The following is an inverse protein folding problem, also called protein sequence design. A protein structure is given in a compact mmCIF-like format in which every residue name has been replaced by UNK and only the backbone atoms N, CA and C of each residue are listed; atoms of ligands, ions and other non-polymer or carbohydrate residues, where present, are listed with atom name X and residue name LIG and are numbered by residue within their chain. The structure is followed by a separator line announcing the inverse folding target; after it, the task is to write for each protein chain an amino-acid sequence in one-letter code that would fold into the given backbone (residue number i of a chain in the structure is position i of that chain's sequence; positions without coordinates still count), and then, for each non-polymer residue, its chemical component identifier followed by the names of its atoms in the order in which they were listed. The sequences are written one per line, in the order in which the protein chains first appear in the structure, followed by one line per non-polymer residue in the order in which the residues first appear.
data_IF_688205118806
#
_entry.id   IF_688205118806
#
_cell.length_a   1.000
_cell.length_b   1.000
_cell.length_c   1.000
_cell.angle_alpha   90.00
_cell.angle_beta   90.00
_cell.angle_gamma   90.00
#
_symmetry.space_group_name_H-M   'P 1'
#
loop_
_entity.id
_entity.type
_entity.pdbx_description
1 polymer ?
#
# COMPACT_ATOMS: atom_id res chain seq x y z
N UNK A 1 -7.20 13.50 -2.28
CA UNK A 1 -7.58 13.49 -0.93
C UNK A 1 -8.67 12.54 -0.08
N UNK A 2 -8.78 12.16 0.79
CA UNK A 2 -9.47 10.95 1.25
C UNK A 2 -9.86 11.38 2.16
N UNK A 3 -11.90 11.28 2.43
CA UNK A 3 -12.28 12.18 3.23
C UNK A 3 -12.16 11.09 4.28
N UNK A 4 -11.95 10.98 5.29
CA UNK A 4 -12.14 9.93 6.63
C UNK A 4 -13.58 9.95 7.02
N UNK A 5 -13.74 8.49 7.40
CA UNK A 5 -15.07 8.29 8.39
C UNK A 5 -14.54 8.65 9.30
N UNK A 6 -15.17 9.20 10.01
CA UNK A 6 -13.91 9.14 12.31
C UNK A 6 -14.59 7.71 12.75
N UNK A 7 -15.75 7.00 12.22
CA UNK A 7 -15.90 5.86 12.86
C UNK A 7 -14.82 4.31 12.84
N UNK A 8 -14.12 4.78 11.53
CA UNK A 8 -13.08 4.04 11.40
C UNK A 8 -11.20 3.78 11.32
N UNK A 9 -10.66 3.24 11.52
CA UNK A 9 -9.44 3.75 12.25
C UNK A 9 -8.51 4.39 10.54
N UNK A 10 -8.50 5.51 10.78
CA UNK A 10 -7.75 5.90 8.90
C UNK A 10 -6.78 4.86 8.08
N UNK A 11 -5.98 4.04 8.76
CA UNK A 11 -5.01 3.38 8.35
C UNK A 11 -5.95 2.19 7.90
N UNK A 12 -6.78 1.84 7.66
CA UNK A 12 -7.94 0.80 7.83
C UNK A 12 -8.22 1.36 5.98
N UNK A 13 -8.41 2.34 5.93
CA UNK A 13 -9.13 3.76 4.78
C UNK A 13 -8.36 3.15 3.66
N UNK A 14 -6.98 3.86 4.27
CA UNK A 14 -6.24 4.75 3.12
C UNK A 14 -5.57 2.92 2.82
N UNK A 15 -5.23 1.75 3.22
CA UNK A 15 -5.02 0.52 3.00
C UNK A 15 -6.51 0.23 1.73
N UNK A 16 -7.77 0.59 1.95
CA UNK A 16 -8.80 0.13 1.03
C UNK A 16 -8.42 0.52 0.02
N UNK A 17 -7.81 2.35 -0.11
CA UNK A 17 -8.02 3.08 -1.31
C UNK A 17 -6.22 1.94 -1.84
N UNK A 18 -5.62 2.20 -1.48
CA UNK A 18 -4.37 1.48 -1.77
C UNK A 18 -4.12 0.28 -2.55
N UNK A 19 -4.92 -0.42 -2.16
CA UNK A 19 -5.52 -1.53 -2.32
C UNK A 19 -6.10 -1.88 -3.82
N UNK A 20 -6.77 -0.97 -3.79
CA UNK A 20 -7.98 -0.61 -5.14
C UNK A 20 -6.99 -0.36 -5.97
N UNK A 21 -6.32 0.85 -5.63
CA UNK A 21 -5.15 1.23 -6.87
C UNK A 21 -4.80 0.13 -7.52
N UNK A 22 -3.85 -0.57 -6.46
CA UNK A 22 -3.41 -2.31 -7.13
C UNK A 22 -3.56 -2.70 -7.84
N UNK A 23 -5.37 -3.11 -7.29
CA UNK A 23 -6.10 -3.84 -8.22
C UNK A 23 -6.41 -3.65 -8.91
N UNK A 24 -6.81 -2.52 -9.50
CA UNK A 24 -6.91 -1.74 -10.37
C UNK A 24 -6.02 -1.68 -11.97
N UNK A 25 -5.11 -1.40 -11.55
CA UNK A 25 -3.87 -1.03 -12.46
C UNK A 25 -3.47 -0.02 -12.25
N UNK A 26 -3.63 0.89 -11.54
CA UNK A 26 -3.38 2.08 -11.54
C UNK A 26 -1.92 2.01 -10.86
N UNK A 27 -1.47 1.20 -9.72
CA UNK A 27 -0.08 1.29 -9.10
C UNK A 27 0.21 -0.46 -10.18
N UNK A 28 0.46 -0.30 -11.37
CA UNK A 28 1.08 -1.85 -11.87
C UNK A 28 2.47 -2.72 -11.05
N UNK A 29 2.22 -4.01 -11.36
CA UNK A 29 3.51 -4.86 -10.55
C UNK A 29 4.57 -3.71 -10.51
N UNK A 30 5.50 -4.42 -9.80
CA UNK A 30 7.14 -2.90 -9.58
C UNK A 30 6.35 -1.99 -9.58
N UNK A 31 6.05 -1.50 -9.54
CA UNK A 31 5.62 0.01 -8.60
C UNK A 31 5.69 0.49 -7.35
N UNK A 32 7.12 1.03 -7.35
CA UNK A 32 7.52 1.79 -5.93
C UNK A 32 6.53 2.11 -5.07
N UNK A 33 6.40 1.73 -3.98
CA UNK A 33 5.33 2.27 -2.84
C UNK A 33 6.12 3.29 -2.33
N UNK A 34 5.84 4.61 -1.89
CA UNK A 34 6.40 5.48 -1.06
C UNK A 34 5.60 5.71 -0.17
N UNK A 35 6.49 5.83 0.99
CA UNK A 35 5.73 5.76 2.13
C UNK A 35 6.01 7.48 2.37
N UNK A 36 6.36 8.31 2.60
CA UNK A 36 6.80 9.60 1.80
C UNK A 36 6.00 9.96 1.17
N UNK A 37 5.22 9.99 0.01
CA UNK A 37 4.57 10.41 -0.78
C UNK A 37 2.91 9.66 -0.15
N UNK A 38 2.78 8.80 0.32
CA UNK A 38 1.34 8.46 1.36
C UNK A 38 1.25 9.36 2.60
N UNK A 39 2.55 9.69 3.17
CA UNK A 39 1.87 10.42 4.56
C UNK A 39 1.61 12.01 3.76
N UNK A 40 2.31 12.36 3.05
CA UNK A 40 1.49 13.50 2.35
C UNK A 40 0.35 13.74 1.40
N UNK A 41 -0.22 12.33 0.82
CA UNK A 41 -1.17 12.67 0.06
C UNK A 41 -2.41 12.01 0.83
N UNK A 42 -2.09 11.32 1.93
CA UNK A 42 -3.51 10.78 3.31
C UNK A 42 -2.99 11.65 4.34
N UNK A 43 -2.48 12.51 4.66
CA UNK A 43 -2.25 13.67 5.89
C UNK A 43 -1.98 13.03 7.03
N UNK A 44 -1.11 11.89 6.81
CA UNK A 44 -1.29 10.96 8.78
C UNK A 44 0.09 10.70 8.52
N UNK A 45 0.70 10.51 9.92
CA UNK A 45 1.63 10.12 10.49
C UNK A 45 2.91 8.85 9.55
N UNK A 46 3.52 8.76 9.34
CA UNK A 46 4.70 8.00 9.36
C UNK A 46 4.32 6.49 9.96
N UNK A 47 4.14 6.62 11.21
CA UNK A 47 3.55 5.47 11.87
C UNK A 47 2.26 5.11 11.15
N UNK A 48 1.33 5.64 10.69
CA UNK A 48 0.27 5.19 10.38
C UNK A 48 0.15 4.78 8.81
N UNK A 49 1.28 5.03 8.22
CA UNK A 49 0.96 4.27 6.65
C UNK A 49 1.76 3.16 6.89
N UNK A 50 3.08 2.72 8.15
CA UNK A 50 3.51 1.46 8.14
C UNK A 50 2.66 0.91 8.28
N UNK A 51 1.50 0.77 9.57
CA UNK A 51 0.29 -0.29 9.75
C UNK A 51 -0.53 -0.35 7.93
N UNK A 52 -0.66 0.60 6.91
CA UNK A 52 -0.97 0.30 5.73
C UNK A 52 0.19 -0.88 4.97
N UNK A 53 1.40 -0.53 4.83
CA UNK A 53 2.50 -1.24 4.77
C UNK A 53 2.20 -2.55 4.31
N UNK A 54 2.68 -2.56 6.00
CA UNK A 54 2.89 -4.06 6.77
C UNK A 54 1.28 -4.80 6.31
N UNK A 55 -0.21 -4.47 6.31
CA UNK A 55 -1.00 -5.27 6.05
C UNK A 55 -0.89 -5.69 4.66
N UNK A 56 -0.72 -4.37 3.60
CA UNK A 56 -0.29 -4.78 2.21
C UNK A 56 0.75 -5.89 2.06
N UNK A 57 1.72 -6.05 2.66
CA UNK A 57 2.60 -6.89 2.72
C UNK A 57 2.03 -8.24 3.47
N UNK A 58 1.49 -8.28 4.40
CA UNK A 58 1.08 -9.50 4.90
C UNK A 58 -0.16 -9.86 3.73
N UNK A 59 -0.80 -9.20 3.24
CA UNK A 59 -1.78 -10.16 1.99
C UNK A 59 -1.05 -10.30 0.85
N UNK A 60 0.39 -10.06 0.74
CA UNK A 60 0.71 -10.32 -0.46
C UNK A 60 1.02 -9.31 -1.95
N UNK A 61 0.26 -8.59 -1.07
CA UNK A 61 0.27 -7.22 -2.32
C UNK A 61 1.43 -6.26 -2.78
N UNK A 62 2.04 -6.30 -1.70
CA UNK A 62 3.54 -5.61 -1.86
C UNK A 62 4.92 -6.58 -1.21
N UNK A 63 5.57 -6.32 -1.98
CA UNK A 63 6.84 -7.41 -1.61
C UNK A 63 8.11 -5.76 -1.15
N UNK A 64 8.72 -6.27 -0.01
CA UNK A 64 9.41 -5.41 0.42
C UNK A 64 10.89 -5.75 0.18
N UNK A 65 12.28 -5.21 -0.06
CA UNK A 65 13.46 -5.13 -0.15
C UNK A 65 14.54 -4.86 0.09
N UNK A 66 14.87 -5.12 1.23
CA UNK A 66 16.24 -4.34 2.06
C UNK A 66 16.89 -3.45 1.43
N UNK A 67 16.82 -2.63 1.77
CA UNK A 67 18.02 -1.54 1.11
C UNK A 67 16.86 -0.68 -0.43
N UNK A 68 15.95 -1.40 -0.91
CA UNK A 68 15.78 -0.95 -2.07
C UNK A 68 14.45 -0.27 -1.84
N UNK A 69 13.26 -0.91 -0.84
CA UNK A 69 11.92 -0.52 -0.87
C UNK A 69 10.87 -1.35 -0.88
N UNK A 70 9.57 -1.12 -1.10
CA UNK A 70 8.64 -1.59 -1.13
C UNK A 70 8.21 -1.47 -2.43
N UNK A 71 7.48 -2.78 -2.96
CA UNK A 71 7.25 -2.90 -4.26
C UNK A 71 5.86 -3.49 -4.45
N UNK A 72 5.24 -2.93 -5.31
CA UNK A 72 3.38 -3.42 -6.25
C UNK A 72 3.84 -5.04 -6.50
N UNK A 73 3.23 -6.22 -6.10
CA UNK A 73 3.87 -7.61 -5.92
C UNK A 73 3.17 -7.83 -7.76
N UNK A 74 3.87 -8.67 -8.37
CA UNK A 74 3.48 -9.10 -9.57
C UNK A 74 2.00 -9.90 -9.18
N UNK A 75 0.69 -9.60 -9.80
CA UNK A 75 -0.09 -10.36 -9.92
C UNK A 75 -0.45 -12.08 -10.39
N UNK A 76 0.87 -12.07 -11.17
CA UNK A 76 0.79 -13.20 -11.54
C UNK A 76 1.79 -14.28 -10.41
N UNK A 77 0.96 -15.25 -10.12
CA UNK A 77 1.75 -15.50 -8.84
C UNK A 77 2.85 -16.55 -9.03
N UNK A 78 3.58 -16.45 -8.62
CA UNK A 78 5.11 -16.69 -9.15
C UNK A 78 4.84 -18.46 -8.98
N UNK A 79 3.95 -18.98 -8.54
CA UNK A 79 4.15 -20.25 -8.24
C UNK A 79 3.48 -20.67 -9.59
N UNK A 80 2.81 -19.91 -10.43
CA UNK A 80 2.20 -20.55 -11.68
C UNK A 80 2.69 -20.90 -12.63
N UNK A 81 4.17 -20.47 -12.18
CA UNK A 81 4.93 -20.40 -13.30
C UNK A 81 6.14 -21.58 -13.34
#
# INVERSE_FOLDING_TARGET
MIDYDPTRPKWVQIYEVVRARIESGEYPPNHLISEVQMESEFHVARVTIRKVTAQLREDGLIITTPGMGSFVASKKAPGND
#
